data_IF_118257499947
#
_entry.id   IF_118257499947
#
_cell.length_a   1.000
_cell.length_b   1.000
_cell.length_c   1.000
_cell.angle_alpha   90.00
_cell.angle_beta   90.00
_cell.angle_gamma   90.00
#
_symmetry.space_group_name_H-M   'P 1'
#
loop_
_entity.id
_entity.type
_entity.pdbx_description
1 polymer ?
#
# COMPACT_ATOMS: atom_id res chain seq x y z
N UNK A 1 12.76 13.44 -0.47
CA UNK A 1 12.78 13.10 -1.20
C UNK A 1 11.92 11.06 -1.39
N UNK A 2 11.52 10.72 -2.78
CA UNK A 2 10.71 10.02 -2.66
C UNK A 2 11.74 8.58 -3.11
N UNK A 3 12.07 7.94 -2.06
CA UNK A 3 12.72 6.87 -2.43
C UNK A 3 12.28 5.69 -3.37
N UNK A 4 10.67 5.33 -3.11
CA UNK A 4 9.89 4.33 -3.32
C UNK A 4 10.14 3.87 -4.75
N UNK A 5 10.60 4.84 -5.80
CA UNK A 5 9.75 5.18 -7.20
C UNK A 5 8.70 5.22 -7.49
N UNK A 6 7.98 5.41 -6.74
CA UNK A 6 5.93 6.26 -6.78
C UNK A 6 6.33 7.23 -6.79
N UNK A 7 5.70 7.58 -7.94
CA UNK A 7 5.18 9.45 -7.87
C UNK A 7 4.41 9.87 -6.51
N UNK A 8 4.57 11.20 -6.26
CA UNK A 8 4.17 12.10 -5.63
C UNK A 8 2.58 11.82 -5.68
N UNK A 9 2.17 11.86 -7.01
CA UNK A 9 0.80 12.35 -7.04
C UNK A 9 0.11 10.66 -6.82
N UNK A 10 0.64 9.60 -7.18
CA UNK A 10 0.26 8.32 -6.77
C UNK A 10 0.30 7.67 -5.54
N UNK A 11 1.28 8.74 -4.59
CA UNK A 11 0.98 8.65 -3.23
C UNK A 11 -0.24 9.35 -2.68
N UNK A 12 -0.28 10.37 -2.86
CA UNK A 12 -1.85 11.26 -2.80
C UNK A 12 -2.84 10.51 -3.08
N UNK A 13 -2.73 9.77 -4.23
CA UNK A 13 -4.10 9.43 -4.67
C UNK A 13 -4.84 8.00 -3.85
N UNK A 14 -2.86 7.59 -3.25
CA UNK A 14 -3.51 6.45 -2.34
C UNK A 14 -4.17 6.64 -0.83
N UNK A 15 -3.69 7.86 -0.68
CA UNK A 15 -3.78 8.55 1.04
C UNK A 15 -5.35 8.70 0.43
N UNK A 16 -5.88 9.87 -0.75
CA UNK A 16 -7.34 10.46 -0.26
C UNK A 16 -7.97 9.07 0.14
N UNK A 17 -7.92 7.57 -1.50
CA UNK A 17 -8.79 6.53 -1.79
C UNK A 17 -8.72 5.70 0.01
N UNK A 18 -7.41 6.25 0.71
CA UNK A 18 -7.61 5.25 2.05
C UNK A 18 -8.43 6.23 2.78
N UNK A 19 -8.78 7.35 2.72
CA UNK A 19 -9.10 8.43 3.89
C UNK A 19 -10.93 7.77 3.10
N UNK A 20 -11.10 7.75 2.03
CA UNK A 20 -12.35 7.57 1.08
C UNK A 20 -12.98 6.27 1.96
N UNK A 21 -12.31 5.49 1.73
CA UNK A 21 -12.56 3.70 2.20
C UNK A 21 -12.50 3.72 3.58
N UNK A 22 -12.29 4.80 4.51
CA UNK A 22 -12.32 4.47 6.06
C UNK A 22 -11.09 3.83 6.25
N UNK A 23 -9.95 3.12 5.84
CA UNK A 23 -8.75 2.69 5.97
C UNK A 23 -8.01 3.58 7.39
N UNK A 24 -7.39 2.28 8.34
CA UNK A 24 -7.96 3.05 9.41
C UNK A 24 -5.52 3.03 9.32
N UNK A 25 -5.11 2.24 8.47
CA UNK A 25 -3.47 2.65 8.36
C UNK A 25 -3.56 1.70 6.56
N UNK A 26 -2.12 2.06 6.25
CA UNK A 26 -1.68 1.92 4.63
C UNK A 26 -0.24 1.92 5.11
N UNK A 27 0.67 0.54 5.05
CA UNK A 27 1.80 0.05 5.10
C UNK A 27 2.16 -0.18 3.43
N UNK A 28 3.45 0.79 2.96
CA UNK A 28 4.00 0.07 1.50
C UNK A 28 5.10 -1.07 2.33
N UNK A 29 5.09 -2.33 1.31
CA UNK A 29 6.26 -3.03 2.11
C UNK A 29 6.28 -3.66 0.98
N UNK A 30 7.27 -4.35 0.72
CA UNK A 30 8.42 -5.27 -0.26
C UNK A 30 9.33 -4.28 -1.13
N UNK A 31 9.58 -4.74 -1.82
CA UNK A 31 11.04 -4.41 -2.36
C UNK A 31 11.01 -2.83 -2.60
N UNK A 32 9.90 -2.43 -2.96
CA UNK A 32 9.58 -0.57 -3.14
C UNK A 32 9.93 0.14 -1.56
N UNK A 33 9.53 -0.88 -0.63
CA UNK A 33 10.02 -0.12 0.56
C UNK A 33 11.69 -0.74 1.05
N UNK A 34 12.00 -1.67 0.38
CA UNK A 34 13.18 -2.08 0.58
C UNK A 34 14.12 -0.80 0.09
N UNK A 35 13.61 -0.49 -1.43
CA UNK A 35 15.01 0.33 -1.98
C UNK A 35 15.26 -0.83 -2.92
N UNK A 36 15.09 -2.30 -3.34
CA UNK A 36 15.73 -2.93 -4.23
C UNK A 36 14.76 -3.28 -5.50
N UNK A 37 13.51 -2.51 -5.51
CA UNK A 37 12.59 -2.13 -7.16
C UNK A 37 12.95 -1.59 -8.31
N UNK A 38 12.78 -2.77 -9.03
CA UNK A 38 13.00 -2.21 -10.44
C UNK A 38 11.81 -1.04 -10.77
N UNK A 39 11.94 -0.56 -11.84
CA UNK A 39 10.97 0.50 -12.76
C UNK A 39 9.29 -0.13 -12.73
N UNK A 40 9.38 -1.05 -12.62
CA UNK A 40 8.25 -1.88 -13.36
C UNK A 40 7.96 -3.34 -11.97
N UNK A 41 8.22 -3.21 -10.68
CA UNK A 41 8.21 -3.49 -9.71
C UNK A 41 6.81 -3.38 -9.22
N UNK A 42 5.98 -4.39 -8.44
CA UNK A 42 4.53 -3.84 -7.57
C UNK A 42 4.70 -2.93 -6.72
N UNK A 43 3.78 -2.50 -6.15
CA UNK A 43 3.27 -1.99 -5.40
C UNK A 43 2.99 -2.49 -4.46
N UNK A 44 3.26 -2.97 -3.32
CA UNK A 44 2.53 -3.50 -2.13
C UNK A 44 2.39 -2.97 -1.01
N UNK A 45 0.98 -3.07 -0.54
CA UNK A 45 0.37 -2.62 -0.13
C UNK A 45 -0.06 -3.57 1.03
N UNK A 46 -0.32 -3.18 2.42
CA UNK A 46 -0.62 -3.75 3.67
C UNK A 46 -1.59 -2.94 4.86
N UNK A 47 -2.86 -3.12 4.35
CA UNK A 47 -3.85 -2.20 4.86
C UNK A 47 -4.69 -2.67 6.36
N UNK A 48 -5.38 -1.78 7.02
CA UNK A 48 -5.63 -2.02 8.03
C UNK A 48 -6.91 -1.19 8.54
N UNK A 49 -8.10 -2.12 8.88
CA UNK A 49 -9.50 -1.36 8.78
C UNK A 49 -10.29 -1.09 7.89
N UNK A 50 -11.65 -0.61 7.49
CA UNK A 50 -11.99 0.18 6.77
C UNK A 50 -13.03 -0.87 5.87
N UNK A 51 -13.11 -0.13 4.12
CA UNK A 51 -13.42 -1.42 3.04
C UNK A 51 -12.65 -1.75 2.28
N UNK A 52 -11.98 -3.10 2.38
CA UNK A 52 -10.92 -4.00 2.03
C UNK A 52 -10.76 -3.54 0.21
N UNK A 53 -12.53 -4.32 0.23
CA UNK A 53 -12.69 -4.36 -1.33
C UNK A 53 -12.28 -3.21 -2.18
N UNK A 54 -13.33 -2.40 -1.44
CA UNK A 54 -13.52 -0.78 -2.36
C UNK A 54 -12.49 -0.48 -2.89
N UNK A 55 -11.53 -0.05 -1.60
CA UNK A 55 -10.20 0.18 -1.87
C UNK A 55 -9.23 -0.69 -2.57
N UNK A 56 -9.22 -1.46 -2.41
CA UNK A 56 -8.41 -2.77 -3.45
C UNK A 56 -8.97 -2.56 -5.03
N UNK A 57 -9.59 -2.51 -5.21
CA UNK A 57 -10.63 -2.04 -6.39
C UNK A 57 -10.15 -0.63 -7.02
N UNK A 58 -10.67 0.48 -6.39
CA UNK A 58 -9.90 1.90 -6.30
C UNK A 58 -8.31 2.38 -6.97
N UNK A 59 -7.40 1.67 -5.92
CA UNK A 59 -6.05 1.99 -6.26
C UNK A 59 -5.92 1.19 -7.19
N UNK A 60 -6.38 0.26 -8.00
CA UNK A 60 -5.67 -0.50 -9.46
C UNK A 60 -6.95 0.32 -10.11
N UNK A 61 -7.70 1.09 -10.25
CA UNK A 61 -8.31 1.35 -11.44
C UNK A 61 -8.67 2.91 -11.54
N UNK A 62 -8.03 4.04 -10.34
CA UNK A 62 -8.47 5.11 -10.22
C UNK A 62 -6.97 6.28 -9.79
N UNK A 63 -5.99 5.03 -10.04
CA UNK A 63 -4.65 5.87 -9.41
C UNK A 63 -4.11 6.32 -10.68
N UNK A 64 -2.82 7.15 -10.87
CA UNK A 64 -2.25 7.44 -12.22
C UNK A 64 -1.21 7.15 -12.81
N UNK A 65 -1.37 5.46 -12.05
CA UNK A 65 -0.10 4.77 -12.31
C UNK A 65 -0.57 3.23 -13.09
N UNK A 66 0.53 3.13 -13.92
CA UNK A 66 0.27 1.33 -15.08
C UNK A 66 0.54 0.22 -13.86
N UNK A 67 1.40 0.85 -12.82
CA UNK A 67 2.01 -0.05 -12.16
C UNK A 67 0.81 -0.97 -11.91
N UNK A 68 1.13 -2.59 -11.70
CA UNK A 68 0.17 -3.46 -10.52
C UNK A 68 0.36 -2.91 -8.72
N UNK A 69 -0.96 -3.41 -8.37
CA UNK A 69 -0.82 -2.86 -6.65
C UNK A 69 -1.39 -4.60 -6.50
N UNK A 70 -0.77 -4.72 -4.99
CA UNK A 70 -0.88 -6.25 -4.68
C UNK A 70 -1.51 -5.56 -2.85
N UNK A 71 -2.44 -6.09 -2.85
CA UNK A 71 -3.18 -5.41 -1.58
C UNK A 71 -3.42 -6.49 -0.63
N UNK A 72 -2.81 -6.17 0.31
CA UNK A 72 -2.92 -7.60 2.04
C UNK A 72 -3.79 -6.73 2.79
N UNK A 73 -4.63 -7.69 3.22
CA UNK A 73 -5.94 -7.10 4.29
C UNK A 73 -5.21 -7.24 5.96
N UNK A 74 -5.07 -6.53 6.46
CA UNK A 74 -3.90 -6.94 7.77
C UNK A 74 -5.21 -7.20 8.91
N UNK A 75 -6.35 -6.53 8.60
CA UNK A 75 -7.65 -7.40 9.32
C UNK A 75 -8.15 -8.82 9.11
N UNK A 76 -7.83 -9.23 8.02
CA UNK A 76 -7.97 -10.73 7.97
C UNK A 76 -6.38 -11.89 8.25
N UNK A 77 -6.69 -12.83 7.81
CA UNK A 77 -5.69 -13.84 8.25
C UNK A 77 -4.57 -13.79 7.16
N UNK A 78 -3.56 -14.10 7.96
CA UNK A 78 -2.04 -13.25 7.10
C UNK A 78 -1.24 -14.16 7.41
N UNK A 79 -0.44 -14.49 6.58
CA UNK A 79 0.66 -15.79 7.28
C UNK A 79 2.04 -14.83 7.99
N UNK A 80 2.15 -16.11 8.91
CA UNK A 80 3.19 -15.55 9.74
C UNK A 80 4.61 -14.50 9.00
N UNK A 81 4.72 -15.33 8.73
CA UNK A 81 6.55 -14.97 7.74
C UNK A 81 6.31 -13.65 6.86
N UNK A 82 4.77 -13.71 6.11
CA UNK A 82 4.60 -12.26 5.48
C UNK A 82 4.14 -11.11 6.59
N UNK A 83 3.13 -11.50 7.29
CA UNK A 83 3.40 -10.44 8.50
C UNK A 83 4.22 -9.99 9.25
N UNK A 84 5.53 -10.83 9.49
CA UNK A 84 6.78 -10.57 9.74
C UNK A 84 7.33 -9.36 9.01
N UNK A 85 7.40 -9.58 7.64
CA UNK A 85 7.82 -9.28 7.18
C UNK A 85 7.60 -7.62 6.69
N UNK A 86 5.96 -7.67 6.82
CA UNK A 86 5.43 -6.13 6.91
C UNK A 86 5.82 -5.29 7.85
N UNK A 87 5.66 -5.86 8.77
CA UNK A 87 6.46 -5.40 10.44
C UNK A 87 7.55 -5.15 9.89
N UNK A 88 8.69 -5.21 9.76
CA UNK A 88 9.98 -5.01 9.84
C UNK A 88 10.22 -4.32 8.60
N UNK A 89 9.97 -3.78 7.56
CA UNK A 89 10.36 -3.24 6.72
C UNK A 89 9.32 -2.09 6.08
N UNK A 90 8.10 -2.52 6.55
CA UNK A 90 6.59 -1.41 6.54
C UNK A 90 6.96 -0.11 6.42
N UNK A 91 6.26 0.75 5.67
CA UNK A 91 6.89 2.07 5.27
C UNK A 91 5.42 2.61 5.93
N UNK A 92 4.91 3.74 6.84
CA UNK A 92 3.43 3.84 7.03
C UNK A 92 3.35 5.18 5.97
N UNK A 93 2.37 5.00 5.34
CA UNK A 93 1.72 6.10 4.03
C UNK A 93 0.68 6.51 4.47
N UNK A 94 -0.06 6.20 5.27
CA UNK A 94 -1.16 6.83 5.97
C UNK A 94 -1.77 5.83 6.90
N UNK A 95 -2.41 7.07 8.06
CA UNK A 95 -2.63 6.63 9.39
C UNK A 95 -3.43 7.27 9.91
N UNK A 96 -5.17 7.27 10.14
CA UNK A 96 -6.01 7.57 10.95
C UNK A 96 -5.77 7.83 11.72
N UNK A 97 -5.74 9.36 12.52
CA UNK A 97 -5.31 9.55 13.62
C UNK A 97 -7.27 9.88 14.53
#
# INVERSE_FOLDING_TARGET
MNETGIKEQVLWEIRDLADTHHIQKVLLFGSRARGDFSQTSDIDLAIEGGDYVSFTLDVEERTSTLLKFDVVNLSGPVQPALLSSIQKEGIILYEKI
#
